data_IF_023394701562
#
_entry.id   IF_023394701562
#
_cell.length_a   1.000
_cell.length_b   1.000
_cell.length_c   1.000
_cell.angle_alpha   90.00
_cell.angle_beta   90.00
_cell.angle_gamma   90.00
#
_symmetry.space_group_name_H-M   'P 1'
#
loop_
_entity.id
_entity.type
_entity.pdbx_description
1 polymer ?
#
# COMPACT_ATOMS: atom_id res chain seq x y z
N UNK A 1 17.23 -6.22 23.73
CA UNK A 1 18.69 -5.71 23.70
C UNK A 1 18.37 -4.24 22.38
N UNK A 2 18.18 -3.34 22.59
CA UNK A 2 17.74 -2.41 21.47
C UNK A 2 19.02 -1.81 21.09
N UNK A 3 19.08 -2.32 19.94
CA UNK A 3 20.40 -1.64 18.92
C UNK A 3 19.72 -0.98 18.12
N UNK A 4 18.81 -0.20 18.09
CA UNK A 4 18.10 0.92 17.70
C UNK A 4 18.93 2.42 17.34
N UNK A 5 19.18 2.33 16.12
CA UNK A 5 20.40 4.12 16.05
C UNK A 5 19.45 5.38 16.78
N UNK A 6 20.41 6.12 18.08
CA UNK A 6 19.56 7.19 18.79
C UNK A 6 19.07 8.02 17.27
N UNK A 7 19.63 7.88 16.24
CA UNK A 7 18.56 8.69 15.00
C UNK A 7 17.48 8.48 14.72
N UNK A 8 17.07 7.01 14.83
CA UNK A 8 15.83 6.40 14.55
C UNK A 8 14.85 6.63 15.70
N UNK A 9 15.13 6.04 17.00
CA UNK A 9 14.68 6.59 17.93
C UNK A 9 13.59 7.97 17.82
N UNK A 10 14.32 8.91 17.24
CA UNK A 10 13.66 10.40 17.36
C UNK A 10 12.85 10.50 16.10
N UNK A 11 13.01 9.39 15.35
CA UNK A 11 11.88 9.34 13.95
C UNK A 11 10.60 9.48 14.58
N UNK A 12 9.39 10.08 14.31
CA UNK A 12 8.09 9.89 14.91
C UNK A 12 7.17 9.07 14.23
N UNK A 13 6.40 8.05 14.49
CA UNK A 13 5.79 7.41 13.57
C UNK A 13 4.95 8.22 12.61
N UNK A 14 3.80 7.25 11.62
CA UNK A 14 3.31 8.19 11.27
C UNK A 14 1.54 8.35 12.01
N UNK A 15 1.27 9.78 12.08
CA UNK A 15 -0.15 9.79 12.65
C UNK A 15 -1.00 9.47 12.37
N UNK A 16 -1.04 9.10 10.83
CA UNK A 16 -2.21 8.45 10.15
C UNK A 16 -2.24 7.53 10.16
N UNK A 17 -1.43 6.78 9.73
CA UNK A 17 -0.83 4.95 10.29
C UNK A 17 -1.19 4.78 11.57
N UNK A 18 -0.95 5.73 12.96
CA UNK A 18 -1.26 5.21 13.85
C UNK A 18 -2.38 5.57 14.06
N UNK A 19 -3.47 6.43 13.69
CA UNK A 19 -4.94 6.73 13.69
C UNK A 19 -5.94 5.29 13.38
N UNK A 20 -5.41 5.24 12.14
CA UNK A 20 -5.87 4.03 11.12
C UNK A 20 -5.67 2.32 11.37
N UNK A 21 -5.01 2.30 12.27
CA UNK A 21 -4.53 1.26 12.89
C UNK A 21 -5.41 1.00 14.36
N UNK A 22 -5.67 1.99 15.35
CA UNK A 22 -6.44 2.60 16.40
C UNK A 22 -7.87 1.76 15.76
N UNK A 23 -8.67 2.69 15.04
CA UNK A 23 -9.50 2.81 14.72
C UNK A 23 -10.44 1.24 13.77
N UNK A 24 -9.22 0.44 13.16
CA UNK A 24 -9.24 -1.25 12.86
C UNK A 24 -9.35 -1.58 14.08
N UNK A 25 -8.15 -1.38 14.99
CA UNK A 25 -8.84 -2.22 16.13
C UNK A 25 -9.67 -2.17 17.67
N UNK A 26 -10.41 -1.08 17.30
CA UNK A 26 -11.33 -1.05 17.89
C UNK A 26 -12.84 -1.60 16.73
N UNK A 27 -12.86 -1.34 15.52
CA UNK A 27 -13.75 -1.87 14.64
C UNK A 27 -13.50 -3.41 15.23
N UNK A 28 -12.82 -4.02 15.22
CA UNK A 28 -12.21 -5.81 15.68
C UNK A 28 -12.78 -5.89 17.04
N UNK A 29 -13.27 -5.13 17.60
CA UNK A 29 -13.71 -5.38 19.12
C UNK A 29 -15.13 -5.58 19.02
N UNK A 30 -15.85 -5.01 17.92
CA UNK A 30 -17.29 -4.42 17.61
C UNK A 30 -17.88 -3.31 18.14
N UNK A 31 -16.62 -2.29 18.29
CA UNK A 31 -17.47 -1.08 18.49
C UNK A 31 -17.59 -0.28 17.13
N UNK A 32 -18.97 0.48 17.47
CA UNK A 32 -19.34 1.42 15.90
C UNK A 32 -17.70 2.68 15.86
N UNK A 33 -17.27 2.24 14.86
CA UNK A 33 -16.43 3.55 14.38
C UNK A 33 -16.33 3.86 13.29
N UNK A 34 -16.51 5.63 13.33
CA UNK A 34 -16.36 6.22 11.87
C UNK A 34 -14.91 6.76 11.76
N UNK A 35 -14.59 5.69 10.76
CA UNK A 35 -12.37 6.39 10.59
C UNK A 35 -12.74 6.99 9.50
N UNK A 36 -12.37 8.40 10.04
CA UNK A 36 -12.53 9.20 8.92
C UNK A 36 -10.74 10.14 8.64
N UNK A 37 -9.63 9.16 9.24
CA UNK A 37 -8.36 9.83 9.32
C UNK A 37 -7.35 9.45 8.38
N UNK A 38 -8.51 8.37 7.39
CA UNK A 38 -7.75 7.67 5.94
C UNK A 38 -8.61 7.98 5.07
N UNK A 39 -8.38 8.45 3.70
CA UNK A 39 -8.64 8.20 2.55
C UNK A 39 -8.46 7.40 1.42
N UNK A 40 -9.40 6.47 1.08
CA UNK A 40 -9.46 5.90 -0.04
C UNK A 40 -10.35 5.83 -1.06
N UNK A 41 -10.47 5.41 -2.27
CA UNK A 41 -11.53 5.59 -3.06
C UNK A 41 -12.42 4.43 -2.84
N UNK A 42 -13.52 4.57 -2.47
CA UNK A 42 -14.77 3.74 -2.00
C UNK A 42 -15.11 2.35 -2.92
N UNK A 43 -14.88 2.58 -4.60
CA UNK A 43 -14.59 1.98 -5.39
C UNK A 43 -13.73 0.91 -5.52
N UNK A 44 -13.67 -0.25 -6.09
CA UNK A 44 -12.65 -0.85 -5.93
C UNK A 44 -12.07 -1.26 -7.35
N UNK A 45 -10.92 -1.30 -7.63
CA UNK A 45 -10.21 -1.60 -8.80
C UNK A 45 -10.60 -2.08 -9.85
N UNK A 46 -10.45 -1.28 -11.01
CA UNK A 46 -11.82 -2.04 -12.26
C UNK A 46 -11.26 -3.12 -12.69
N UNK A 47 -12.22 -4.17 -13.15
CA UNK A 47 -11.97 -5.63 -13.13
C UNK A 47 -10.58 -5.46 -14.46
N UNK A 48 -11.00 -5.23 -15.65
CA UNK A 48 -9.93 -5.52 -16.43
C UNK A 48 -8.32 -5.17 -15.75
N UNK A 49 -8.52 -4.42 -15.26
CA UNK A 49 -6.92 -4.16 -14.62
C UNK A 49 -6.60 -5.00 -13.77
N UNK A 50 -7.38 -5.34 -12.68
CA UNK A 50 -7.30 -6.79 -11.95
C UNK A 50 -7.06 -7.99 -12.84
N UNK A 51 -8.04 -8.43 -13.71
CA UNK A 51 -7.31 -9.39 -14.66
C UNK A 51 -5.80 -9.01 -15.36
N UNK A 52 -5.61 -8.02 -16.12
CA UNK A 52 -4.13 -8.28 -16.39
C UNK A 52 -3.58 -8.32 -15.54
N UNK A 53 -3.36 -7.60 -13.84
CA UNK A 53 -2.36 -8.44 -13.17
C UNK A 53 -2.61 -9.60 -12.90
N UNK A 54 -3.40 -10.67 -12.72
CA UNK A 54 -3.33 -12.02 -12.48
C UNK A 54 -2.96 -12.91 -13.69
N UNK A 55 -2.99 -12.03 -15.15
CA UNK A 55 -2.61 -12.81 -16.15
C UNK A 55 -0.81 -12.53 -16.11
N UNK A 56 -0.66 -11.40 -15.12
CA UNK A 56 0.86 -11.02 -15.59
C UNK A 56 1.80 -12.10 -14.48
N UNK A 57 0.93 -12.69 -13.40
CA UNK A 57 1.10 -13.08 -12.34
C UNK A 57 1.46 -14.67 -13.04
N UNK A 58 0.29 -15.00 -13.84
CA UNK A 58 0.39 -16.52 -14.47
C UNK A 58 1.45 -16.66 -15.30
N UNK A 59 2.34 -15.67 -16.27
CA UNK A 59 2.89 -15.21 -17.41
C UNK A 59 4.14 -15.83 -16.43
N UNK A 60 4.36 -15.65 -14.82
CA UNK A 60 5.89 -15.62 -14.55
C UNK A 60 6.07 -14.35 -14.34
N UNK A 61 5.60 -12.94 -14.83
CA UNK A 61 6.57 -11.94 -14.31
C UNK A 61 6.58 -11.72 -12.94
N UNK A 62 7.48 -12.59 -12.37
CA UNK A 62 7.47 -12.11 -10.47
C UNK A 62 9.16 -11.90 -10.52
N UNK A 63 9.52 -11.55 -11.21
CA UNK A 63 11.00 -10.90 -11.39
C UNK A 63 11.63 -10.19 -11.10
N UNK A 64 12.89 -9.52 -10.51
CA UNK A 64 13.02 -8.14 -10.70
C UNK A 64 13.35 -7.14 -11.88
N UNK A 65 12.90 -5.96 -11.84
CA UNK A 65 12.35 -4.88 -12.70
C UNK A 65 13.66 -3.85 -12.78
N UNK A 66 13.77 -3.11 -13.68
CA UNK A 66 15.14 -2.20 -13.91
C UNK A 66 14.26 -1.21 -12.57
N UNK A 67 15.21 -0.11 -11.75
CA UNK A 67 14.80 0.28 -10.73
C UNK A 67 13.99 1.99 -11.46
N UNK A 68 13.71 2.18 -13.06
CA UNK A 68 12.97 3.29 -13.49
C UNK A 68 11.96 2.72 -14.07
N UNK A 69 11.45 1.43 -13.70
CA UNK A 69 10.42 0.50 -14.41
C UNK A 69 10.60 0.12 -15.48
N UNK A 70 10.01 -1.20 -16.04
CA UNK A 70 9.75 -1.95 -17.50
C UNK A 70 9.45 -0.90 -18.21
N UNK A 71 10.36 -1.20 -19.65
CA UNK A 71 10.31 -0.04 -21.10
C UNK A 71 8.84 -0.03 -21.01
N UNK A 72 8.11 -0.83 -21.50
CA UNK A 72 6.55 -1.27 -21.80
C UNK A 72 6.19 0.08 -20.77
N UNK A 73 6.08 -0.16 -19.69
CA UNK A 73 4.85 0.68 -18.94
C UNK A 73 5.42 2.39 -18.90
N UNK A 74 6.92 2.47 -19.27
CA UNK A 74 7.33 4.09 -19.61
C UNK A 74 6.79 4.61 -20.78
N UNK A 75 7.01 3.87 -21.77
CA UNK A 75 6.44 4.27 -22.90
C UNK A 75 5.05 4.52 -23.07
N UNK A 76 4.14 3.06 -22.14
CA UNK A 76 2.99 3.58 -22.27
C UNK A 76 2.67 5.23 -21.11
N UNK A 77 3.28 5.46 -20.48
CA UNK A 77 3.30 6.38 -19.71
C UNK A 77 3.29 7.98 -20.36
N UNK A 78 4.40 7.50 -21.59
CA UNK A 78 5.09 8.92 -21.97
C UNK A 78 4.35 8.85 -23.51
N UNK A 79 3.39 8.27 -24.08
CA UNK A 79 2.26 8.28 -24.95
C UNK A 79 1.10 9.20 -24.59
#
# INVERSE_FOLDING_TARGET
>A
MDSISSRIAKVSPSLTLAVTAQAKAMIAKGEEVYALAGGEPEVDTPEFIKEAAIQALRDGRTKYTPAGGIPELREALAA
#
